data_IF_117882935842
#
_entry.id   IF_117882935842
#
_cell.length_a   1.000
_cell.length_b   1.000
_cell.length_c   1.000
_cell.angle_alpha   90.00
_cell.angle_beta   90.00
_cell.angle_gamma   90.00
#
_symmetry.space_group_name_H-M   'P 1'
#
loop_
_entity.id
_entity.type
_entity.pdbx_description
1 polymer ?
#
# COMPACT_ATOMS: atom_id res chain seq x y z
N UNK A 1 5.73 -47.48 15.25
CA UNK A 1 6.32 -45.90 15.35
C UNK A 1 6.43 -44.98 14.61
N UNK A 2 5.74 -43.94 14.14
CA UNK A 2 5.90 -43.10 13.24
C UNK A 2 6.43 -41.54 13.66
N UNK A 3 7.80 -41.62 13.57
CA UNK A 3 8.52 -39.53 14.50
C UNK A 3 7.32 -38.76 13.58
N UNK A 4 6.78 -38.35 14.41
CA UNK A 4 5.77 -36.49 13.94
C UNK A 4 7.48 -35.93 14.83
N UNK A 5 7.77 -35.35 13.60
CA UNK A 5 8.21 -33.99 13.43
C UNK A 5 7.91 -33.30 12.40
N UNK A 6 6.99 -32.54 12.52
CA UNK A 6 6.85 -31.38 11.06
C UNK A 6 7.78 -30.41 12.09
N UNK A 7 8.60 -30.29 11.53
CA UNK A 7 9.52 -28.78 11.82
C UNK A 7 8.36 -27.47 11.87
N UNK A 8 8.64 -26.98 12.65
CA UNK A 8 8.05 -25.84 12.55
C UNK A 8 8.32 -25.07 11.88
N UNK A 9 8.11 -24.76 10.59
CA UNK A 9 8.24 -24.15 9.50
C UNK A 9 7.90 -22.74 10.14
N UNK A 10 9.16 -21.98 11.12
CA UNK A 10 9.06 -21.17 11.28
C UNK A 10 8.80 -19.89 10.25
N UNK A 11 7.78 -19.23 10.57
CA UNK A 11 6.95 -18.26 9.56
C UNK A 11 8.44 -17.67 8.82
N UNK A 12 8.14 -17.62 7.05
CA UNK A 12 9.04 -17.22 6.86
C UNK A 12 9.45 -15.55 6.99
N UNK A 13 10.27 -15.11 7.43
CA UNK A 13 10.54 -13.73 7.81
C UNK A 13 10.02 -12.85 6.51
N UNK A 14 9.28 -12.42 7.10
CA UNK A 14 8.45 -11.03 5.82
C UNK A 14 9.71 -10.59 4.85
N UNK A 15 9.59 -11.09 3.50
CA UNK A 15 11.10 -10.49 3.14
C UNK A 15 11.39 -9.00 3.31
N UNK A 16 12.53 -8.99 4.02
CA UNK A 16 12.81 -7.32 4.28
C UNK A 16 12.98 -6.60 3.16
N UNK A 17 12.30 -5.20 3.40
CA UNK A 17 12.53 -4.25 2.02
C UNK A 17 13.69 -3.78 1.78
N UNK A 18 14.37 -3.93 0.85
CA UNK A 18 15.80 -3.39 0.64
C UNK A 18 15.72 -1.80 -0.24
N UNK A 19 16.06 -0.89 0.58
CA UNK A 19 15.73 0.37 0.02
C UNK A 19 16.91 0.33 -1.53
N UNK A 20 16.50 0.98 -2.60
CA UNK A 20 16.89 0.88 -3.61
C UNK A 20 18.23 2.69 -3.58
N UNK A 21 19.31 2.51 -3.76
CA UNK A 21 20.18 3.22 -3.62
C UNK A 21 19.88 4.98 -4.27
N UNK A 22 20.27 5.79 -3.29
CA UNK A 22 19.90 7.17 -4.28
C UNK A 22 18.82 7.80 -4.25
N UNK A 23 18.17 7.10 -3.88
CA UNK A 23 16.35 8.33 -3.38
C UNK A 23 16.23 8.75 -1.95
N UNK A 24 15.71 10.11 -1.96
CA UNK A 24 15.71 10.99 -0.96
C UNK A 24 14.37 10.18 -0.70
N UNK A 25 14.35 10.18 0.61
CA UNK A 25 12.62 9.49 0.88
C UNK A 25 11.96 11.02 0.74
N UNK A 26 10.56 10.49 0.31
CA UNK A 26 9.39 11.32 0.15
C UNK A 26 8.88 11.67 1.98
N UNK A 27 8.18 13.31 2.41
CA UNK A 27 7.86 13.06 3.49
C UNK A 27 6.35 14.11 3.14
N UNK A 28 5.17 14.05 3.53
CA UNK A 28 4.05 14.82 3.56
C UNK A 28 2.78 14.11 4.59
N UNK A 29 2.47 14.89 4.78
CA UNK A 29 1.14 14.97 6.15
C UNK A 29 1.55 13.97 6.50
N UNK A 30 2.49 13.41 7.55
CA UNK A 30 2.30 12.44 8.70
C UNK A 30 2.59 10.93 7.62
N UNK A 31 2.99 10.57 6.57
CA UNK A 31 3.62 9.75 5.40
C UNK A 31 4.90 10.19 5.39
N UNK A 32 5.66 8.86 5.09
CA UNK A 32 6.57 8.62 4.68
C UNK A 32 7.11 7.93 3.66
N UNK A 33 7.37 8.30 2.77
CA UNK A 33 7.71 7.24 1.36
C UNK A 33 9.17 6.55 1.33
N UNK A 34 9.23 5.47 0.43
CA UNK A 34 10.74 5.18 0.00
C UNK A 34 10.17 4.02 -0.89
N UNK A 35 11.99 4.62 -1.83
CA UNK A 35 11.82 3.20 -2.85
C UNK A 35 12.43 2.17 -2.31
N UNK A 36 11.76 1.07 -2.50
CA UNK A 36 12.55 -0.33 -2.16
C UNK A 36 12.58 -1.37 -2.97
N UNK A 37 13.50 -2.14 -3.01
CA UNK A 37 13.15 -3.76 -3.37
C UNK A 37 12.47 -4.64 -2.81
N UNK A 38 11.12 -5.50 -3.14
CA UNK A 38 11.00 -6.48 -2.32
C UNK A 38 11.39 -8.00 -3.14
N UNK A 39 12.00 -8.53 -2.14
CA UNK A 39 12.60 -10.09 -2.75
C UNK A 39 10.83 -10.95 -3.14
N UNK A 40 10.73 -11.73 -4.08
CA UNK A 40 9.61 -12.05 -4.32
C UNK A 40 9.91 -13.66 -5.07
N UNK A 41 8.76 -14.92 -4.71
CA UNK A 41 8.78 -16.11 -5.58
C UNK A 41 9.64 -16.86 -4.04
N UNK A 42 9.75 -18.29 -4.67
CA UNK A 42 9.93 -19.11 -3.58
C UNK A 42 11.02 -19.31 -2.99
N UNK A 43 12.22 -18.34 -3.41
CA UNK A 43 13.53 -18.10 -2.78
C UNK A 43 13.90 -16.96 -2.94
N UNK A 44 12.67 -15.72 -2.80
CA UNK A 44 13.36 -14.59 -2.73
C UNK A 44 14.18 -13.93 -4.06
N UNK A 45 14.32 -14.99 -5.24
CA UNK A 45 15.53 -14.52 -6.00
C UNK A 45 15.34 -13.73 -7.33
N UNK A 46 13.68 -13.12 -7.20
CA UNK A 46 13.48 -11.62 -7.74
C UNK A 46 13.22 -11.01 -6.74
N UNK A 47 13.66 -9.41 -7.19
CA UNK A 47 13.65 -8.26 -6.75
C UNK A 47 11.97 -7.63 -7.47
N UNK A 48 11.22 -6.71 -6.96
CA UNK A 48 10.13 -6.68 -7.28
C UNK A 48 10.18 -4.87 -7.07
N UNK A 49 9.88 -3.96 -7.99
CA UNK A 49 10.01 -2.63 -7.23
C UNK A 49 9.02 -2.04 -6.49
N UNK A 50 8.99 -1.77 -5.69
CA UNK A 50 8.08 -1.33 -4.56
C UNK A 50 8.25 0.17 -3.82
N UNK A 51 6.89 0.69 -3.75
CA UNK A 51 6.73 2.15 -2.78
C UNK A 51 6.26 1.13 -1.36
N UNK A 52 7.20 1.54 -0.31
CA UNK A 52 6.99 1.28 0.95
C UNK A 52 6.28 3.01 1.44
N UNK A 53 5.00 2.75 2.29
CA UNK A 53 4.46 3.83 2.47
C UNK A 53 4.81 3.77 3.91
N UNK A 54 5.13 4.53 4.91
CA UNK A 54 5.41 4.24 6.61
C UNK A 54 4.45 5.32 6.93
N UNK A 55 3.62 5.32 8.22
CA UNK A 55 2.40 6.10 8.51
C UNK A 55 2.31 5.78 10.30
N UNK A 56 3.00 6.58 11.34
CA UNK A 56 3.63 6.34 12.35
C UNK A 56 4.33 5.20 12.61
N UNK A 57 3.77 3.62 13.09
CA UNK A 57 4.40 2.59 13.18
C UNK A 57 3.96 1.95 12.06
N UNK A 58 2.94 2.14 11.42
CA UNK A 58 1.86 1.07 10.31
C UNK A 58 3.09 1.47 9.13
N UNK A 59 3.53 -0.14 8.27
CA UNK A 59 4.39 0.50 7.26
C UNK A 59 4.04 -0.54 6.33
N UNK A 60 3.42 0.04 5.09
CA UNK A 60 2.89 -1.11 3.65
C UNK A 60 3.61 -0.50 2.63
N UNK A 61 3.89 -1.98 2.24
CA UNK A 61 5.25 -2.14 0.72
C UNK A 61 3.54 -2.06 -0.75
N UNK A 62 3.68 -1.67 -1.10
CA UNK A 62 2.95 -1.66 -2.85
C UNK A 62 3.82 -1.60 -3.98
N UNK A 63 3.16 -2.16 -5.25
CA UNK A 63 3.89 -2.78 -6.23
C UNK A 63 4.09 -1.01 -6.85
N UNK A 64 5.35 -0.31 -7.30
CA UNK A 64 5.36 0.81 -7.86
C UNK A 64 4.96 1.29 -8.76
N UNK A 65 4.27 0.06 -10.07
CA UNK A 65 3.79 0.24 -11.56
C UNK A 65 2.47 0.33 -11.23
N UNK A 66 1.58 -0.36 -9.82
CA UNK A 66 0.31 -0.21 -9.35
C UNK A 66 0.21 1.43 -8.91
N UNK A 67 0.99 2.12 -7.91
CA UNK A 67 0.91 3.10 -7.34
C UNK A 67 0.99 4.02 -8.45
N UNK A 68 1.50 3.99 -9.44
CA UNK A 68 1.52 5.06 -10.72
C UNK A 68 0.18 4.88 -11.46
N UNK A 69 -0.48 3.73 -11.88
CA UNK A 69 -1.58 3.51 -12.31
C UNK A 69 -2.36 4.14 -11.21
N UNK A 70 -2.50 3.76 -10.36
CA UNK A 70 -3.73 4.24 -9.39
C UNK A 70 -3.58 5.99 -9.40
N UNK A 71 -2.32 6.44 -9.56
CA UNK A 71 -2.11 8.10 -9.16
C UNK A 71 -2.50 8.47 -10.84
N UNK A 72 -2.19 7.80 -11.80
CA UNK A 72 -3.03 8.01 -13.70
C UNK A 72 -4.08 8.10 -13.52
N UNK A 73 -4.93 7.38 -12.76
CA UNK A 73 -6.65 7.17 -12.07
C UNK A 73 -6.66 5.91 -13.45
N UNK A 74 -6.03 5.27 -13.95
CA UNK A 74 -6.01 3.70 -14.66
C UNK A 74 -6.58 2.65 -13.25
N UNK A 75 -6.30 2.63 -12.42
CA UNK A 75 -6.63 1.91 -11.43
C UNK A 75 -7.28 2.78 -10.08
N UNK A 76 -8.06 2.00 -9.34
CA UNK A 76 -8.68 2.82 -8.25
C UNK A 76 -8.51 2.16 -6.94
N UNK A 77 -7.45 0.92 -6.91
CA UNK A 77 -7.24 0.04 -5.80
C UNK A 77 -6.14 -0.06 -6.11
N UNK A 78 -4.94 -0.33 -5.17
CA UNK A 78 -3.93 -1.28 -4.74
C UNK A 78 -3.84 -2.02 -3.81
N UNK A 79 -3.44 -3.38 -4.31
CA UNK A 79 -3.43 -4.09 -3.01
C UNK A 79 -2.20 -4.44 -2.25
N UNK A 80 -1.52 -4.37 -0.87
CA UNK A 80 -0.14 -4.87 -0.67
C UNK A 80 0.51 -6.03 -1.19
N UNK A 81 1.47 -5.80 -1.48
CA UNK A 81 2.47 -7.09 -1.65
C UNK A 81 2.64 -8.05 -0.63
N UNK A 82 2.71 -7.51 0.76
CA UNK A 82 2.98 -8.46 1.51
C UNK A 82 1.56 -9.30 2.09
N UNK A 83 2.33 -10.17 2.86
CA UNK A 83 1.43 -11.28 3.97
C UNK A 83 0.83 -10.65 4.84
N UNK A 84 1.13 -9.19 5.50
CA UNK A 84 0.94 -8.98 6.66
C UNK A 84 -0.26 -7.85 6.98
N UNK A 85 -0.89 -7.33 6.24
CA UNK A 85 -1.57 -6.14 6.42
C UNK A 85 -2.90 -6.16 5.35
N UNK A 86 -4.11 -6.36 6.30
CA UNK A 86 -5.41 -6.45 6.08
C UNK A 86 -5.81 -4.92 5.41
N UNK A 87 -4.97 -4.73 4.55
CA UNK A 87 -5.61 -3.11 4.10
C UNK A 87 -5.63 -2.77 2.59
N UNK A 88 -5.59 -1.81 2.02
CA UNK A 88 -5.25 -1.47 0.64
C UNK A 88 -4.98 0.33 0.24
N UNK A 89 -4.52 0.71 -0.57
CA UNK A 89 -4.69 1.93 -0.90
C UNK A 89 -5.47 2.41 -2.19
N UNK A 90 -6.06 3.37 -2.27
CA UNK A 90 -7.62 3.70 -2.68
C UNK A 90 -7.38 5.20 -3.08
N UNK A 91 -8.44 5.53 -4.26
CA UNK A 91 -8.54 6.91 -4.43
C UNK A 91 -10.26 7.06 -3.75
N UNK A 92 -10.23 8.12 -4.04
CA UNK A 92 -12.06 8.45 -3.34
C UNK A 92 -13.17 7.73 -4.10
N UNK A 93 -12.35 6.94 -5.26
CA UNK A 93 -13.72 6.36 -6.57
C UNK A 93 -13.43 4.85 -5.91
N UNK A 94 -12.26 4.11 -5.76
CA UNK A 94 -12.06 2.92 -5.50
C UNK A 94 -13.05 2.60 -4.61
N UNK A 95 -13.39 3.18 -3.41
CA UNK A 95 -14.10 2.66 -2.41
C UNK A 95 -15.26 2.50 -2.72
N UNK A 96 -15.79 3.47 -3.91
CA UNK A 96 -17.43 3.23 -4.52
C UNK A 96 -17.41 1.34 -5.33
N UNK A 97 -16.04 1.09 -5.62
CA UNK A 97 -16.11 -0.19 -6.40
C UNK A 97 -15.99 -1.32 -5.17
N UNK A 98 -15.31 -1.37 -3.96
CA UNK A 98 -15.02 -1.72 -3.25
C UNK A 98 -16.24 -2.19 -1.88
N UNK A 99 -17.29 -1.11 -1.81
CA UNK A 99 -18.45 -0.61 -0.97
C UNK A 99 -19.65 -1.20 -1.85
N UNK A 100 -19.67 -1.18 -3.28
CA UNK A 100 -20.62 -2.11 -4.02
C UNK A 100 -20.87 -3.71 -3.75
N UNK A 101 -20.08 -3.97 -3.26
CA UNK A 101 -20.46 -5.67 -1.84
C UNK A 101 -21.48 -5.53 -1.15
N UNK A 102 -21.97 -4.12 -0.64
CA UNK A 102 -23.53 -4.01 0.12
C UNK A 102 -23.66 -2.81 0.30
N UNK A 103 -24.83 -2.25 0.39
CA UNK A 103 -25.53 -1.02 0.14
C UNK A 103 -25.02 -0.04 1.05
N UNK A 104 -24.84 1.13 1.78
CA UNK A 104 -24.83 1.99 2.26
C UNK A 104 -23.40 2.20 3.58
N UNK A 105 -22.53 1.63 3.31
CA UNK A 105 -21.28 1.40 4.03
C UNK A 105 -20.49 2.70 4.61
N UNK A 106 -20.65 2.44 5.90
CA UNK A 106 -19.61 3.57 6.82
C UNK A 106 -18.28 3.77 5.87
N UNK A 107 -17.83 2.76 5.01
CA UNK A 107 -16.50 3.36 4.10
C UNK A 107 -16.94 4.63 3.24
N UNK A 108 -18.24 4.80 2.39
CA UNK A 108 -18.88 5.58 1.58
C UNK A 108 -18.94 6.73 1.98
N UNK A 109 -19.63 6.70 3.54
CA UNK A 109 -19.90 8.05 4.16
C UNK A 109 -18.77 8.88 4.48
N UNK A 110 -17.59 8.10 4.93
CA UNK A 110 -16.40 8.84 4.90
C UNK A 110 -15.46 8.99 3.84
N UNK A 111 -15.48 8.28 2.49
CA UNK A 111 -15.07 9.04 1.13
C UNK A 111 -15.95 10.11 0.46
N UNK A 112 -17.18 10.35 0.65
CA UNK A 112 -17.87 11.33 0.40
C UNK A 112 -17.35 12.76 0.80
N UNK A 113 -16.65 12.50 2.37
CA UNK A 113 -15.63 13.90 2.34
C UNK A 113 -14.62 13.89 2.29
N UNK A 114 -14.29 13.40 1.80
CA UNK A 114 -12.49 12.60 1.18
C UNK A 114 -12.13 13.82 -0.24
N UNK A 115 -11.56 14.51 -0.32
CA UNK A 115 -11.38 15.44 -1.67
C UNK A 115 -10.84 14.79 -3.11
N UNK A 116 -11.49 14.74 -3.92
CA UNK A 116 -11.38 14.05 -5.23
C UNK A 116 -10.20 13.43 -5.66
N UNK A 117 -9.34 13.92 -5.10
CA UNK A 117 -8.21 13.25 -5.38
C UNK A 117 -7.09 13.11 -4.75
N UNK A 118 -7.89 13.03 -2.69
CA UNK A 118 -7.16 12.34 -2.27
C UNK A 118 -6.95 10.90 -2.01
N UNK A 119 -6.06 10.25 -1.72
CA UNK A 119 -5.51 8.76 -1.51
C UNK A 119 -5.85 8.18 0.04
N UNK A 120 -6.46 7.40 0.37
CA UNK A 120 -6.64 6.49 1.61
C UNK A 120 -5.96 4.93 1.68
N UNK A 121 -5.20 4.79 2.90
CA UNK A 121 -4.96 3.68 3.65
C UNK A 121 -6.30 2.96 4.31
N UNK A 122 -7.25 2.34 3.61
CA UNK A 122 -8.05 1.23 4.41
C UNK A 122 -7.45 0.49 4.87
N UNK A 123 -7.90 -0.39 6.22
CA UNK A 123 -8.82 -1.40 6.62
C UNK A 123 -9.76 -2.26 5.82
N UNK A 124 -9.69 -3.38 5.80
CA UNK A 124 -10.27 -4.75 5.78
C UNK A 124 -10.67 -5.55 7.01
N UNK A 125 -11.49 -5.49 7.00
CA UNK A 125 -12.86 -5.02 6.58
C UNK A 125 -12.98 -3.37 6.74
N UNK A 126 -13.72 -3.41 6.11
CA UNK A 126 -14.18 -1.75 5.76
C UNK A 126 -14.65 -0.95 7.08
N UNK A 127 -14.84 -1.60 8.20
CA UNK A 127 -15.69 -0.85 9.36
C UNK A 127 -14.93 -0.04 10.14
N UNK A 128 -13.79 0.22 10.17
CA UNK A 128 -12.89 1.13 10.79
C UNK A 128 -12.56 2.45 10.27
N UNK A 129 -11.96 3.43 10.64
CA UNK A 129 -11.79 4.53 9.59
C UNK A 129 -10.48 4.59 8.92
N UNK A 130 -10.18 5.34 8.10
CA UNK A 130 -8.98 5.18 7.11
C UNK A 130 -7.93 5.31 8.38
N UNK A 131 -7.15 4.22 8.04
CA UNK A 131 -5.09 4.47 8.51
C UNK A 131 -5.20 5.49 8.95
N UNK A 132 -4.80 6.30 7.26
CA UNK A 132 -4.65 7.63 7.26
C UNK A 132 -5.21 8.12 5.76
N UNK A 133 -5.62 9.32 5.64
CA UNK A 133 -5.89 10.35 4.30
C UNK A 133 -5.13 11.49 3.67
N UNK A 134 -4.75 10.96 2.39
CA UNK A 134 -3.53 12.12 1.95
C UNK A 134 -3.76 12.92 1.27
N UNK A 135 -3.95 14.06 1.33
CA UNK A 135 -5.03 15.19 1.36
C UNK A 135 -4.10 15.40 -0.30
N UNK A 136 -4.78 16.03 -1.32
CA UNK A 136 -4.58 16.32 -2.71
C UNK A 136 -3.14 17.27 -2.87
N UNK A 137 -2.72 17.78 -2.12
CA UNK A 137 -1.52 18.99 -2.52
C UNK A 137 -0.44 17.69 -1.60
N UNK A 138 -0.76 16.61 -1.14
CA UNK A 138 0.49 15.87 -0.82
C UNK A 138 0.33 14.64 -2.22
N UNK A 139 -0.90 14.08 -2.74
CA UNK A 139 -0.82 13.27 -3.41
C UNK A 139 -0.16 13.75 -4.90
N UNK A 140 -0.51 15.32 -4.74
CA UNK A 140 0.55 15.82 -6.05
C UNK A 140 2.18 15.67 -5.54
N UNK A 141 2.73 16.21 -4.52
CA UNK A 141 3.68 15.99 -4.55
C UNK A 141 4.99 14.73 -4.51
N UNK A 142 3.70 13.90 -3.75
CA UNK A 142 4.19 12.13 -3.89
C UNK A 142 4.32 11.56 -5.24
N UNK A 143 3.33 12.36 -6.66
CA UNK A 143 3.13 11.67 -7.76
C UNK A 143 4.38 12.16 -8.38
N UNK A 144 4.94 13.55 -7.77
CA UNK A 144 5.96 14.29 -8.48
C UNK A 144 7.69 13.39 -8.07
N UNK A 145 7.27 13.15 -6.86
CA UNK A 145 8.54 12.40 -6.47
C UNK A 145 8.46 11.12 -6.90
N UNK A 146 7.74 9.72 -7.11
CA UNK A 146 7.70 8.77 -7.57
C UNK A 146 7.81 8.73 -9.16
N UNK A 147 7.41 9.70 -9.56
CA UNK A 147 7.92 10.17 -11.42
C UNK A 147 8.78 10.24 -11.75
N UNK A 148 10.13 10.27 -10.60
CA UNK A 148 11.97 10.75 -10.64
C UNK A 148 12.17 9.38 -10.27
N UNK A 149 11.87 8.67 -9.39
CA UNK A 149 12.19 7.16 -9.30
C UNK A 149 12.65 6.45 -10.70
N UNK A 150 13.93 5.72 -10.54
CA UNK A 150 14.52 4.92 -11.44
C UNK A 150 12.57 4.04 -11.80
N UNK A 151 12.88 3.42 -13.47
CA UNK A 151 11.82 2.93 -13.66
C UNK A 151 12.46 1.18 -13.53
#
# INVERSE_FOLDING_TARGET
MFPWTKRDAAAALSPTAIPRTGGIPWHGDGVSAVDVDLPFGRKGTRRVHCVQLSVGDFTVELMFQEVLDLLNGRVHVVDPMGRGHDVFLCNAHGVEAAATAGKASEAGAWMANFPADALAIMRVPVTEPPVIVIPSHSVASLSAWLRKQPK
#
